data_IF_985710514390
#
_entry.id   IF_985710514390
#
_cell.length_a   1.000
_cell.length_b   1.000
_cell.length_c   1.000
_cell.angle_alpha   90.00
_cell.angle_beta   90.00
_cell.angle_gamma   90.00
#
_symmetry.space_group_name_H-M   'P 1'
#
loop_
_entity.id
_entity.type
_entity.pdbx_description
1 polymer ?
#
# COMPACT_ATOMS: atom_id res chain seq x y z
N UNK A 1 -23.00 -14.61 18.72
CA UNK A 1 -22.23 -15.07 17.57
C UNK A 1 -21.33 -14.91 17.14
N UNK A 2 -20.99 -16.50 16.01
CA UNK A 2 -19.26 -16.69 15.57
C UNK A 2 -18.13 -15.39 14.96
N UNK A 3 -17.62 -15.61 15.47
CA UNK A 3 -16.10 -14.28 14.64
C UNK A 3 -16.55 -14.85 13.10
N UNK A 4 -16.60 -15.65 12.68
CA UNK A 4 -16.46 -16.22 10.73
C UNK A 4 -18.06 -15.02 10.20
N UNK A 5 -19.01 -15.03 11.04
CA UNK A 5 -20.07 -14.78 11.23
C UNK A 5 -20.18 -13.00 10.80
N UNK A 6 -19.75 -12.27 11.50
CA UNK A 6 -19.38 -11.02 11.81
C UNK A 6 -17.88 -10.37 10.63
N UNK A 7 -17.24 -11.03 10.54
CA UNK A 7 -15.82 -10.23 9.94
C UNK A 7 -15.74 -11.53 8.83
N UNK A 8 -16.33 -12.70 8.46
CA UNK A 8 -15.84 -13.70 7.54
C UNK A 8 -14.12 -14.03 7.75
N UNK A 9 -13.10 -14.13 8.65
CA UNK A 9 -12.05 -14.98 8.71
C UNK A 9 -12.48 -16.16 9.10
N UNK A 10 -12.21 -17.45 8.68
CA UNK A 10 -12.18 -18.77 9.65
C UNK A 10 -11.10 -18.65 10.51
N UNK A 11 -9.80 -18.00 10.42
CA UNK A 11 -8.76 -18.24 11.50
C UNK A 11 -8.61 -16.55 12.43
N UNK A 12 -8.23 -17.13 13.59
CA UNK A 12 -8.14 -15.40 14.65
C UNK A 12 -6.63 -15.11 13.99
N UNK A 13 -5.95 -15.74 13.63
CA UNK A 13 -4.36 -15.16 13.46
C UNK A 13 -4.69 -13.78 12.01
N UNK A 14 -5.50 -15.17 10.78
CA UNK A 14 -5.79 -13.71 9.91
C UNK A 14 -6.31 -12.01 9.96
N UNK A 15 -7.21 -12.67 11.14
CA UNK A 15 -7.61 -11.57 11.43
C UNK A 15 -7.01 -10.23 12.74
N UNK A 16 -5.81 -11.31 13.21
CA UNK A 16 -4.93 -10.30 13.99
C UNK A 16 -3.95 -9.70 12.80
N UNK A 17 -3.75 -10.28 11.67
CA UNK A 17 -2.79 -9.45 10.69
C UNK A 17 -3.33 -8.57 10.65
N UNK A 18 -4.57 -9.05 9.95
CA UNK A 18 -5.36 -8.14 8.91
C UNK A 18 -5.79 -6.61 9.88
N UNK A 19 -5.79 -6.32 11.40
CA UNK A 19 -5.95 -5.60 12.11
C UNK A 19 -4.96 -4.34 12.53
N UNK A 20 -3.82 -5.74 12.33
CA UNK A 20 -2.30 -4.83 12.64
C UNK A 20 -2.00 -4.02 11.13
N UNK A 21 -2.28 -4.76 9.99
CA UNK A 21 -2.07 -4.51 9.22
C UNK A 21 -2.61 -2.96 8.48
N UNK A 22 -4.31 -2.76 8.88
CA UNK A 22 -5.28 -2.17 8.52
C UNK A 22 -4.94 -0.67 9.90
N UNK A 23 -4.44 -0.91 10.83
CA UNK A 23 -4.56 0.15 12.27
C UNK A 23 -3.33 0.91 11.32
N UNK A 24 -1.96 -0.29 11.12
CA UNK A 24 -0.54 0.60 10.62
C UNK A 24 -1.10 1.72 9.46
N UNK A 25 -1.46 1.25 8.53
CA UNK A 25 -2.25 1.74 6.97
C UNK A 25 -2.96 3.11 7.48
N UNK A 26 -4.18 2.97 8.49
CA UNK A 26 -4.92 3.90 8.70
C UNK A 26 -4.80 4.91 9.43
N UNK A 27 -4.26 4.46 10.60
CA UNK A 27 -3.11 5.59 11.51
C UNK A 27 -2.45 6.97 10.67
N UNK A 28 -1.62 6.08 9.70
CA UNK A 28 -0.59 6.64 9.13
C UNK A 28 -1.32 7.35 7.40
N UNK A 29 -2.36 6.84 7.46
CA UNK A 29 -2.84 8.39 6.18
C UNK A 29 -3.59 8.73 6.64
N UNK A 30 -4.18 8.55 8.09
CA UNK A 30 -4.92 9.32 8.86
C UNK A 30 -4.50 10.59 9.05
N UNK A 31 -2.73 10.78 9.74
CA UNK A 31 -1.78 11.40 10.80
C UNK A 31 -1.58 12.28 9.45
N UNK A 32 -0.91 11.43 8.52
CA UNK A 32 -0.44 12.49 7.10
C UNK A 32 -1.67 13.37 6.15
N UNK A 33 -3.00 12.90 6.15
CA UNK A 33 -3.73 13.36 5.73
C UNK A 33 -4.65 14.61 6.87
N UNK A 34 -4.19 14.69 8.19
CA UNK A 34 -5.21 15.96 8.94
C UNK A 34 -3.53 16.81 8.72
N UNK A 35 -2.20 16.33 8.81
CA UNK A 35 -0.88 17.39 7.90
C UNK A 35 -1.44 18.02 7.02
N UNK A 36 -2.26 17.47 5.57
CA UNK A 36 -2.23 17.94 4.90
C UNK A 36 -3.79 18.74 4.33
N UNK A 37 -4.81 18.89 5.11
CA UNK A 37 -5.62 19.71 5.37
C UNK A 37 -5.66 20.51 6.58
N UNK A 38 -4.40 19.99 6.97
CA UNK A 38 -4.26 21.63 8.16
C UNK A 38 -3.65 22.70 7.76
N UNK A 39 -3.49 22.45 6.48
CA UNK A 39 -2.45 23.74 5.78
C UNK A 39 -1.01 23.39 6.42
N UNK A 40 -0.46 22.66 7.44
CA UNK A 40 0.91 22.45 7.54
C UNK A 40 1.86 21.11 6.96
N UNK A 41 2.07 21.22 5.24
CA UNK A 41 3.03 21.16 5.00
C UNK A 41 4.71 21.60 5.86
N UNK A 42 4.55 21.03 7.01
CA UNK A 42 5.64 21.02 7.70
C UNK A 42 6.72 19.97 7.34
N UNK A 43 8.04 20.85 6.68
CA UNK A 43 9.08 19.43 6.24
C UNK A 43 9.25 18.78 7.54
N UNK A 44 9.63 17.17 7.16
CA UNK A 44 9.84 16.57 8.22
C UNK A 44 10.86 16.78 8.96
N UNK A 45 11.74 17.13 7.34
CA UNK A 45 13.39 17.38 8.06
C UNK A 45 14.10 18.63 7.38
N UNK A 46 15.26 19.03 8.19
CA UNK A 46 15.55 20.86 7.94
C UNK A 46 15.97 20.40 5.89
N UNK A 47 16.10 19.65 5.70
CA UNK A 47 16.88 19.61 3.90
C UNK A 47 15.72 19.30 3.25
N UNK A 48 14.24 18.90 3.89
CA UNK A 48 13.20 18.69 2.53
C UNK A 48 12.63 20.33 2.66
N UNK A 49 13.38 21.52 3.22
CA UNK A 49 13.04 22.43 3.01
C UNK A 49 13.38 23.27 1.43
N UNK A 50 14.43 22.37 0.86
CA UNK A 50 14.96 22.42 -0.38
C UNK A 50 13.93 22.97 -0.96
N UNK A 51 13.89 23.62 -1.55
CA UNK A 51 12.78 24.53 -2.15
C UNK A 51 11.77 23.58 -3.72
N UNK A 52 11.01 23.10 -3.59
CA UNK A 52 10.50 22.48 -4.86
C UNK A 52 10.53 23.70 -5.79
N UNK A 53 11.80 24.59 -6.53
CA UNK A 53 11.79 25.40 -7.31
C UNK A 53 10.56 25.25 -8.51
N UNK A 54 11.03 24.21 -8.82
CA UNK A 54 9.42 23.38 -9.94
C UNK A 54 8.16 23.48 -9.64
N UNK A 55 7.30 23.96 -9.86
CA UNK A 55 6.16 23.94 -9.19
C UNK A 55 5.76 22.29 -9.70
N UNK A 56 6.17 22.17 -10.91
CA UNK A 56 6.06 20.20 -11.43
C UNK A 56 6.14 19.72 -10.53
N UNK A 57 7.06 19.66 -9.46
CA UNK A 57 7.49 18.82 -8.02
C UNK A 57 6.44 19.20 -7.09
N UNK A 58 6.35 20.41 -6.71
CA UNK A 58 5.21 20.83 -5.54
C UNK A 58 3.65 19.64 -6.22
N UNK A 59 3.36 19.88 -7.52
CA UNK A 59 2.33 19.36 -7.93
C UNK A 59 2.14 17.73 -8.20
N UNK A 60 3.62 17.44 -8.29
CA UNK A 60 3.84 15.96 -8.50
C UNK A 60 3.66 15.20 -6.84
N UNK A 61 3.83 15.97 -5.92
CA UNK A 61 3.78 15.61 -3.89
C UNK A 61 2.47 15.89 -3.94
N UNK A 62 1.96 17.01 -4.19
CA UNK A 62 0.10 16.89 -4.14
C UNK A 62 -0.43 15.80 -4.92
N UNK A 63 -0.35 15.67 -5.62
CA UNK A 63 -0.82 14.40 -6.55
C UNK A 63 -0.77 13.14 -5.78
N UNK A 64 0.86 12.94 -5.61
CA UNK A 64 1.23 11.10 -4.41
C UNK A 64 0.28 11.15 -3.58
N UNK A 65 -0.03 12.57 -2.58
CA UNK A 65 -0.21 12.57 -1.64
C UNK A 65 -1.24 12.42 -1.77
N UNK A 66 -2.48 12.84 -2.62
CA UNK A 66 -4.19 12.80 -2.71
C UNK A 66 -4.36 11.81 -3.44
N UNK A 67 -3.66 10.90 -3.66
CA UNK A 67 -4.10 9.67 -4.55
C UNK A 67 -3.39 8.53 -3.34
N UNK A 68 -2.46 8.76 -2.68
CA UNK A 68 -2.39 7.30 -1.76
C UNK A 68 -3.00 7.47 -0.39
N UNK A 69 -2.88 8.68 0.30
CA UNK A 69 -3.74 8.74 1.58
C UNK A 69 -5.32 8.19 1.41
N UNK A 70 -6.29 8.92 0.29
CA UNK A 70 -7.22 8.04 0.49
C UNK A 70 -7.57 6.36 0.14
N UNK A 71 -6.42 6.16 -1.01
CA UNK A 71 -6.30 4.60 -1.19
C UNK A 71 -6.06 3.95 0.34
N UNK A 72 -4.67 4.28 0.92
CA UNK A 72 -4.57 4.07 2.04
C UNK A 72 -5.97 3.49 3.14
N UNK A 73 -6.55 4.58 3.55
CA UNK A 73 -7.85 4.55 4.10
C UNK A 73 -9.02 3.32 3.86
N UNK A 74 -9.00 3.33 2.31
CA UNK A 74 -10.13 2.32 1.26
C UNK A 74 -9.92 1.21 1.39
N UNK A 75 -8.17 0.93 1.23
CA UNK A 75 -7.50 -0.35 1.15
C UNK A 75 -8.38 -1.24 2.53
N UNK A 76 -8.58 -1.08 3.56
CA UNK A 76 -8.68 -2.42 4.91
C UNK A 76 -10.18 -3.31 4.03
N UNK A 77 -10.85 -2.17 3.36
CA UNK A 77 -12.17 -3.12 2.78
C UNK A 77 -11.85 -3.75 1.43
N UNK A 78 -10.69 -4.37 1.19
CA UNK A 78 -10.56 -4.86 -0.10
C UNK A 78 -10.43 -6.18 0.49
N UNK A 79 -9.43 -5.91 1.82
CA UNK A 79 -8.77 -7.04 2.03
C UNK A 79 -9.76 -7.76 3.38
N UNK A 80 -10.98 -7.24 3.81
CA UNK A 80 -12.29 -7.72 4.46
C UNK A 80 -13.40 -9.48 3.74
N UNK A 81 -12.58 -10.09 4.63
CA UNK A 81 -13.51 -11.26 3.53
C UNK A 81 -14.83 -11.17 3.39
N UNK A 82 -15.40 -10.42 4.25
CA UNK A 82 -17.16 -10.08 4.17
C UNK A 82 -17.48 -9.57 3.41
N UNK A 83 -17.02 -8.16 2.78
CA UNK A 83 -17.40 -7.42 1.53
C UNK A 83 -16.86 -8.23 0.21
N UNK A 84 -16.03 -8.83 0.09
CA UNK A 84 -15.89 -10.13 -1.11
C UNK A 84 -17.07 -10.21 -1.12
N UNK A 85 -17.40 -11.38 0.12
CA UNK A 85 -18.75 -12.33 -0.35
C UNK A 85 -19.98 -11.73 -0.30
N UNK A 86 -20.22 -10.89 0.44
CA UNK A 86 -21.66 -10.15 0.98
C UNK A 86 -21.49 -8.97 -0.36
N UNK A 87 -20.75 -8.10 -0.70
CA UNK A 87 -20.35 -6.67 -1.41
C UNK A 87 -19.57 -6.89 -2.76
N UNK A 88 -19.64 -7.94 -3.42
CA UNK A 88 -18.57 -8.13 -4.34
C UNK A 88 -18.83 -7.16 -5.34
N UNK A 89 -19.63 -6.53 -5.93
CA UNK A 89 -20.02 -5.25 -6.44
C UNK A 89 -18.94 -4.04 -5.87
N UNK A 90 -19.04 -3.61 -4.94
CA UNK A 90 -18.34 -3.09 -3.86
C UNK A 90 -16.52 -3.43 -3.74
N UNK A 91 -16.27 -4.44 -3.83
CA UNK A 91 -15.17 -4.96 -3.89
C UNK A 91 -14.59 -4.29 -5.26
N UNK A 92 -15.10 -4.73 -6.07
CA UNK A 92 -14.64 -4.51 -7.87
C UNK A 92 -14.53 -2.73 -7.98
N UNK A 93 -15.68 -2.21 -7.41
CA UNK A 93 -15.00 -0.86 -7.75
C UNK A 93 -13.99 -0.32 -7.06
N UNK A 94 -13.96 -0.57 -6.02
CA UNK A 94 -13.28 0.16 -4.63
C UNK A 94 -11.49 -0.62 -5.37
N UNK A 95 -11.92 -1.76 -6.16
CA UNK A 95 -10.32 -2.23 -6.47
C UNK A 95 -9.77 -1.54 -7.59
N UNK A 96 -11.00 -1.25 -8.81
CA UNK A 96 -10.52 -0.22 -9.78
C UNK A 96 -9.87 0.85 -9.54
N UNK A 97 -10.76 1.95 -8.48
CA UNK A 97 -10.28 3.06 -7.67
C UNK A 97 -8.97 2.72 -7.23
N UNK A 98 -8.70 2.02 -6.26
CA UNK A 98 -7.31 1.56 -5.62
C UNK A 98 -6.73 1.33 -6.50
N UNK A 99 -6.35 0.87 -7.84
CA UNK A 99 -5.50 0.35 -9.14
C UNK A 99 -5.11 2.01 -9.24
N UNK A 100 -6.49 2.52 -9.48
CA UNK A 100 -5.66 3.90 -10.35
C UNK A 100 -5.11 4.96 -9.71
N UNK A 101 -5.37 5.31 -8.36
CA UNK A 101 -5.12 6.02 -7.36
C UNK A 101 -3.35 5.28 -7.08
N UNK A 102 -3.08 4.13 -6.66
CA UNK A 102 -1.66 3.81 -6.69
C UNK A 102 -0.95 3.83 -8.04
N UNK A 103 -1.77 3.55 -9.20
CA UNK A 103 -0.53 3.86 -10.19
C UNK A 103 -0.43 5.32 -10.43
N UNK A 104 -1.10 6.28 -10.04
CA UNK A 104 -1.14 7.67 -10.50
C UNK A 104 0.11 7.73 -9.23
N UNK A 105 -0.10 7.75 -7.90
CA UNK A 105 0.50 7.87 -6.79
C UNK A 105 2.28 7.67 -6.58
N UNK A 106 1.75 5.98 -7.29
CA UNK A 106 3.46 5.79 -7.34
C UNK A 106 4.21 6.35 -8.42
N UNK A 107 3.26 6.45 -9.57
CA UNK A 107 4.51 7.16 -10.41
C UNK A 107 4.41 8.73 -10.09
N UNK A 108 3.92 9.44 -9.53
CA UNK A 108 4.33 11.01 -8.75
C UNK A 108 5.46 10.53 -7.43
N UNK A 109 5.24 9.56 -7.18
CA UNK A 109 6.75 9.33 -6.05
C UNK A 109 7.78 8.84 -6.83
N UNK A 110 7.71 8.24 -8.11
CA UNK A 110 9.21 7.59 -8.53
C UNK A 110 9.86 9.27 -9.10
N UNK A 111 9.05 10.12 -9.68
CA UNK A 111 9.16 11.51 -10.19
C UNK A 111 10.10 12.50 -9.14
N UNK A 112 9.56 12.24 -7.99
CA UNK A 112 9.62 13.14 -6.72
C UNK A 112 10.96 12.36 -5.76
N UNK A 113 11.10 11.01 -6.85
CA UNK A 113 12.07 10.21 -5.42
C UNK A 113 13.44 10.93 -5.22
N UNK A 114 14.02 11.49 -6.46
CA UNK A 114 15.18 12.22 -6.49
C UNK A 114 15.73 13.13 -5.19
N UNK A 115 14.68 13.51 -4.60
CA UNK A 115 14.66 15.02 -3.25
C UNK A 115 13.99 14.44 -2.31
N UNK A 116 13.37 13.33 -2.42
CA UNK A 116 12.62 12.77 -0.82
C UNK A 116 13.51 12.26 -0.05
N UNK A 117 13.53 12.44 1.21
CA UNK A 117 14.36 11.99 2.36
C UNK A 117 15.63 11.94 2.46
N UNK A 118 16.07 13.30 2.36
CA UNK A 118 17.64 13.62 2.09
C UNK A 118 18.45 13.51 1.07
N UNK A 119 17.68 12.85 0.14
CA UNK A 119 18.08 12.38 -1.22
C UNK A 119 19.74 11.90 -1.10
N UNK A 120 19.60 10.90 -0.25
CA UNK A 120 21.38 9.88 -0.28
C UNK A 120 20.62 8.91 -1.04
N UNK A 121 21.88 8.27 -1.33
CA UNK A 121 22.06 7.49 -2.55
C UNK A 121 21.64 6.18 -2.13
N UNK A 122 21.49 5.66 -1.08
CA UNK A 122 20.96 4.80 -0.57
C UNK A 122 18.96 5.02 -0.70
N UNK A 123 18.93 5.91 0.19
CA UNK A 123 17.14 5.75 0.18
C UNK A 123 16.68 6.25 -1.65
N UNK A 124 17.24 7.17 -2.49
CA UNK A 124 17.47 6.82 -3.91
C UNK A 124 16.83 5.32 -3.98
N UNK A 125 18.04 4.70 -3.95
CA UNK A 125 18.01 3.24 -4.75
C UNK A 125 17.10 2.46 -3.92
N UNK A 126 16.28 2.44 -2.64
CA UNK A 126 15.91 1.57 -2.30
C UNK A 126 14.08 2.39 -2.50
N UNK A 127 13.79 3.04 -2.55
CA UNK A 127 12.32 3.91 -3.13
C UNK A 127 12.13 3.26 -4.61
N UNK A 128 13.38 3.75 -5.32
CA UNK A 128 13.09 3.53 -7.07
C UNK A 128 12.97 1.90 -7.11
N UNK A 129 13.82 1.29 -6.26
CA UNK A 129 13.59 -0.23 -6.15
C UNK A 129 12.18 -0.73 -5.94
N UNK A 130 12.00 -0.68 -4.87
CA UNK A 130 10.25 -0.69 -4.28
C UNK A 130 8.90 -0.29 -4.93
N UNK A 131 9.70 1.39 -6.06
CA UNK A 131 8.44 1.67 -6.81
C UNK A 131 8.01 1.05 -7.94
N UNK A 132 9.31 0.41 -8.72
CA UNK A 132 9.44 -0.27 -9.95
C UNK A 132 8.56 -1.82 -9.11
N UNK A 133 9.08 -2.58 -7.98
CA UNK A 133 8.86 -3.83 -7.68
C UNK A 133 7.07 -3.57 -7.58
N UNK A 134 6.15 -2.09 -6.84
CA UNK A 134 4.88 -1.60 -6.32
C UNK A 134 4.16 -2.04 -8.26
N UNK A 135 4.81 -1.27 -9.13
CA UNK A 135 4.31 -1.03 -10.45
C UNK A 135 4.43 -2.73 -11.13
N UNK A 136 5.45 -3.37 -10.94
CA UNK A 136 5.56 -4.84 -11.70
C UNK A 136 4.27 -5.55 -10.68
N UNK A 137 4.17 -5.65 -9.51
CA UNK A 137 3.25 -6.73 -8.67
C UNK A 137 1.83 -6.07 -9.02
N UNK A 138 1.36 -4.39 -9.33
CA UNK A 138 0.31 -3.86 -9.73
C UNK A 138 -0.46 -4.80 -11.07
N UNK A 139 0.67 -4.45 -12.19
CA UNK A 139 0.46 -4.87 -13.04
C UNK A 139 0.01 -6.21 -13.12
N UNK A 140 0.77 -7.14 -12.07
CA UNK A 140 0.81 -8.95 -12.38
C UNK A 140 -0.82 -9.43 -11.74
N UNK A 141 -1.02 -8.10 -10.35
CA UNK A 141 -2.71 -8.79 -10.27
C UNK A 141 -3.61 -8.20 -10.93
N UNK A 142 -3.12 -7.17 -11.86
CA UNK A 142 -4.75 -6.71 -12.79
C UNK A 142 -4.32 -7.65 -13.92
N UNK A 143 -2.97 -8.41 -14.25
CA UNK A 143 -3.33 -9.11 -15.33
C UNK A 143 -4.10 -10.18 -15.21
N UNK A 144 -3.75 -10.63 -14.00
CA UNK A 144 -4.39 -12.28 -13.14
C UNK A 144 -5.47 -12.21 -13.08
N UNK A 145 -6.62 -10.77 -12.60
CA UNK A 145 -7.81 -10.79 -12.70
C UNK A 145 -9.00 -10.41 -14.02
N UNK A 146 -8.01 -10.15 -14.93
CA UNK A 146 -8.46 -9.74 -16.21
C UNK A 146 -8.83 -11.18 -16.97
N UNK A 147 -7.89 -12.11 -16.89
CA UNK A 147 -7.55 -13.58 -16.61
C UNK A 147 -8.40 -14.19 -16.04
N UNK A 148 -8.85 -14.05 -14.93
CA UNK A 148 -9.54 -15.00 -14.15
C UNK A 148 -9.12 -15.78 -13.52
N UNK A 149 -7.57 -15.51 -13.15
CA UNK A 149 -6.52 -16.21 -12.40
C UNK A 149 -6.76 -15.55 -10.78
N UNK A 150 -8.08 -15.74 -10.18
CA UNK A 150 -8.02 -15.32 -8.63
C UNK A 150 -6.98 -15.68 -7.79
N UNK A 151 -6.46 -16.86 -7.80
CA UNK A 151 -5.33 -17.22 -6.75
C UNK A 151 -4.08 -16.40 -6.98
N UNK A 152 -3.93 -16.06 -8.05
CA UNK A 152 -2.45 -15.33 -8.49
C UNK A 152 -2.87 -14.05 -8.36
N UNK A 153 -4.27 -12.99 -8.27
CA UNK A 153 -4.46 -11.99 -8.04
C UNK A 153 -4.39 -11.60 -6.65
N UNK A 154 -4.97 -12.63 -5.99
CA UNK A 154 -4.91 -11.97 -4.38
C UNK A 154 -3.13 -12.19 -4.20
N UNK A 155 -2.57 -13.01 -4.23
CA UNK A 155 -0.95 -13.16 -4.44
C UNK A 155 -0.37 -11.88 -4.42
N UNK A 156 -0.34 -11.64 -6.18
CA UNK A 156 0.16 -10.18 -6.35
C UNK A 156 -0.47 -8.63 -5.93
N UNK A 157 -1.76 -8.64 -5.40
CA UNK A 157 -2.33 -7.62 -4.85
C UNK A 157 -1.91 -8.09 -3.04
N UNK A 158 -1.66 -8.58 -2.24
CA UNK A 158 -1.10 -8.70 -1.01
C UNK A 158 0.31 -8.24 -1.03
N UNK A 159 1.13 -8.95 -2.61
CA UNK A 159 2.56 -8.16 -2.74
C UNK A 159 2.54 -6.54 -2.77
N UNK A 160 1.81 -6.21 -3.83
CA UNK A 160 1.61 -4.91 -3.75
C UNK A 160 1.80 -3.87 -2.96
N UNK A 161 0.57 -4.24 -1.99
CA UNK A 161 0.19 -3.43 -0.97
C UNK A 161 0.97 -3.55 0.39
N UNK A 162 1.78 -4.72 0.57
CA UNK A 162 2.99 -4.77 1.10
C UNK A 162 4.74 -3.98 1.18
N UNK A 163 4.67 -4.39 -0.03
CA UNK A 163 5.53 -3.00 -0.78
C UNK A 163 5.50 -1.42 -0.59
N UNK A 164 4.24 -1.46 -1.15
CA UNK A 164 3.54 0.36 -0.82
C UNK A 164 3.52 0.78 0.48
N UNK A 165 3.48 -0.18 1.67
CA UNK A 165 3.39 0.01 3.14
C UNK A 165 4.85 -0.12 3.18
N UNK A 166 6.07 -0.37 3.07
CA UNK A 166 7.37 -0.65 2.89
C UNK A 166 7.75 0.70 2.53
N UNK A 167 7.73 1.57 1.71
CA UNK A 167 7.71 2.70 1.01
C UNK A 167 7.28 4.15 1.96
N UNK A 168 5.78 3.77 2.66
CA UNK A 168 5.40 4.55 3.08
C UNK A 168 5.72 4.73 5.15
N UNK A 169 5.93 3.72 5.52
CA UNK A 169 6.53 3.73 6.65
C UNK A 169 8.00 3.76 7.29
N UNK A 170 8.91 3.32 5.75
CA UNK A 170 10.37 2.83 6.00
C UNK A 170 9.92 1.14 6.67
N UNK A 171 11.08 0.77 6.58
CA UNK A 171 11.84 -0.42 7.47
C UNK A 171 10.71 -0.65 8.38
N UNK A 172 10.67 0.11 9.38
CA UNK A 172 10.13 0.03 10.38
C UNK A 172 8.76 -0.77 11.16
N UNK A 173 7.98 -0.54 9.84
CA UNK A 173 6.70 -1.35 10.47
C UNK A 173 6.51 -3.12 10.21
N UNK A 174 6.47 -3.26 10.89
CA UNK A 174 7.11 -4.64 11.23
C UNK A 174 6.50 -6.21 10.23
N UNK A 175 5.48 -5.31 9.76
CA UNK A 175 4.50 -6.43 8.96
C UNK A 175 4.91 -5.96 7.61
N UNK A 176 5.14 -4.77 6.82
CA UNK A 176 6.08 -4.53 5.73
C UNK A 176 6.89 -4.75 5.49
N UNK A 177 8.21 -5.23 6.63
CA UNK A 177 9.16 -5.63 6.63
C UNK A 177 8.82 -7.21 6.63
N UNK A 178 8.10 -8.14 7.15
CA UNK A 178 7.64 -9.26 7.20
C UNK A 178 7.17 -9.22 5.55
N UNK A 179 6.12 -9.05 5.13
CA UNK A 179 5.84 -9.35 3.79
C UNK A 179 7.56 -8.88 2.63
N UNK A 180 8.15 -7.96 2.93
CA UNK A 180 9.38 -8.09 2.27
C UNK A 180 10.49 -8.83 1.95
N UNK A 181 10.46 -8.55 3.79
CA UNK A 181 11.91 -9.60 3.78
C UNK A 181 11.53 -11.52 3.57
N UNK A 182 10.46 -11.89 3.74
CA UNK A 182 10.23 -13.51 3.47
C UNK A 182 9.86 -13.14 1.92
N UNK A 183 9.69 -12.11 1.15
CA UNK A 183 9.94 -12.44 -0.12
C UNK A 183 11.13 -12.44 -1.21
N UNK A 184 11.52 -11.59 -0.53
CA UNK A 184 12.99 -11.23 -1.20
C UNK A 184 13.99 -12.70 -0.75
N UNK A 185 14.13 -13.28 0.37
CA UNK A 185 14.71 -14.50 0.77
C UNK A 185 14.21 -15.70 0.34
N UNK A 186 13.26 -15.87 0.42
CA UNK A 186 13.03 -17.71 0.18
C UNK A 186 11.45 -17.90 -0.50
N UNK A 187 11.08 -18.18 -1.77
CA UNK A 187 9.85 -18.53 -2.06
C UNK A 187 8.82 -19.08 -0.93
N UNK A 188 8.86 -18.71 0.43
CA UNK A 188 8.32 -19.07 1.28
C UNK A 188 7.12 -17.64 1.79
N UNK A 189 6.89 -16.98 1.39
CA UNK A 189 5.94 -16.30 1.40
C UNK A 189 4.33 -17.03 1.03
N UNK A 190 4.31 -18.43 0.73
CA UNK A 190 3.37 -18.97 1.04
C UNK A 190 2.68 -18.79 2.58
N UNK A 191 2.56 -19.85 3.71
CA UNK A 191 2.19 -19.06 5.13
C UNK A 191 1.77 -18.05 5.48
N UNK A 192 1.67 -16.98 5.24
CA UNK A 192 1.24 -15.65 5.15
C UNK A 192 0.46 -15.18 4.38
N UNK A 193 0.45 -15.14 2.98
CA UNK A 193 -0.27 -15.14 2.12
C UNK A 193 -1.11 -16.04 1.90
N UNK A 194 -1.07 -17.27 2.42
CA UNK A 194 -1.61 -18.40 2.23
C UNK A 194 -2.83 -18.25 3.37
N UNK A 195 -2.55 -17.84 4.76
CA UNK A 195 -3.67 -17.03 5.97
C UNK A 195 -4.43 -16.48 5.21
N UNK A 196 -4.17 -15.21 5.15
CA UNK A 196 -5.17 -14.24 4.30
C UNK A 196 -5.69 -14.78 2.87
N UNK A 197 -4.98 -15.15 1.92
CA UNK A 197 -5.82 -15.87 0.71
C UNK A 197 -6.64 -17.19 0.99
N UNK A 198 -6.07 -18.36 2.19
CA UNK A 198 -7.28 -18.88 2.63
C UNK A 198 -8.92 -19.05 2.76
N UNK A 199 -8.47 -17.45 3.51
CA UNK A 199 -10.13 -16.73 3.67
C UNK A 199 -10.70 -16.55 2.80
#
# INVERSE_FOLDING_TARGET
MSLSKLTGFAYSQSLICFLLFTLTFSIFSFSQQSIVLGGRLRPRFPLESIDFRDELMKLGKEVHLWSVLPAGTLLPLQFLPIVRRKYLKLHRYLGRLLFLMLLVGNTCALGIAHHAFGGTLETRIWVYTLGVMVFFALLKSWIAIRQKRITEHRVWAIRTWGWTGCVSHGIYSPLSALVCVYDLKFNRVHIFITLIVRN
#
